data_IF_722146215231
#
_entry.id   IF_722146215231
#
_cell.length_a   1.000
_cell.length_b   1.000
_cell.length_c   1.000
_cell.angle_alpha   90.00
_cell.angle_beta   90.00
_cell.angle_gamma   90.00
#
_symmetry.space_group_name_H-M   'P 1'
#
loop_
_entity.id
_entity.type
_entity.pdbx_description
1 polymer ?
#
# COMPACT_ATOMS: atom_id res chain seq x y z
N UNK A 1 31.90 -11.20 2.45
CA UNK A 1 31.03 -10.10 3.39
C UNK A 1 32.78 -10.37 4.77
N UNK A 2 33.11 -11.94 4.94
CA UNK A 2 34.27 -12.17 5.92
C UNK A 2 35.69 -11.54 5.40
N UNK A 3 36.03 -11.84 4.35
CA UNK A 3 37.32 -11.75 3.40
C UNK A 3 37.41 -10.24 3.17
N UNK A 4 36.21 -9.45 3.11
CA UNK A 4 36.63 -7.85 2.94
C UNK A 4 36.47 -7.30 4.05
N UNK A 5 36.20 -7.80 5.03
CA UNK A 5 35.93 -7.19 6.39
C UNK A 5 37.81 -6.82 6.91
N UNK A 6 38.34 -8.57 6.79
CA UNK A 6 39.94 -8.99 6.94
C UNK A 6 40.92 -8.25 6.12
N UNK A 7 40.39 -7.50 4.71
CA UNK A 7 41.34 -6.70 3.70
C UNK A 7 40.71 -5.34 3.75
N UNK A 8 40.44 -4.76 4.70
CA UNK A 8 39.57 -3.13 4.67
C UNK A 8 39.77 -2.58 6.12
N UNK A 9 40.00 -3.49 7.16
CA UNK A 9 40.24 -3.14 8.30
C UNK A 9 41.50 -2.31 8.80
N UNK A 10 41.73 -1.27 8.61
CA UNK A 10 43.46 -1.37 9.22
C UNK A 10 43.29 -0.59 10.91
N UNK A 11 42.71 -0.88 11.05
CA UNK A 11 42.42 -0.72 13.02
C UNK A 11 42.61 -2.47 13.35
N UNK A 12 43.52 -2.24 14.46
CA UNK A 12 44.43 -3.19 15.43
C UNK A 12 42.71 -3.85 16.31
N UNK A 13 42.24 -5.28 15.45
CA UNK A 13 41.47 -6.12 16.28
C UNK A 13 40.96 -5.77 17.75
N UNK A 14 42.19 -5.36 18.78
CA UNK A 14 42.08 -5.07 19.77
C UNK A 14 41.61 -3.55 19.81
N UNK A 15 41.20 -2.50 19.34
CA UNK A 15 40.41 -1.63 19.36
C UNK A 15 39.26 -1.60 18.85
N UNK A 16 38.35 -2.65 18.32
CA UNK A 16 36.99 -3.35 17.73
C UNK A 16 36.66 -3.78 18.94
N UNK A 17 37.50 -4.61 19.30
CA UNK A 17 36.92 -5.57 20.92
C UNK A 17 37.03 -4.64 21.97
N UNK A 18 37.81 -3.68 22.45
CA UNK A 18 37.39 -2.63 23.35
C UNK A 18 36.10 -1.71 23.06
N UNK A 19 36.09 -1.32 22.48
CA UNK A 19 34.83 -0.83 21.98
C UNK A 19 33.07 -1.44 21.97
N UNK A 20 33.50 -3.22 21.64
CA UNK A 20 32.68 -3.82 21.72
C UNK A 20 32.19 -4.41 22.94
N UNK A 21 33.39 -4.37 23.91
CA UNK A 21 33.24 -4.50 25.35
C UNK A 21 33.08 -3.46 26.27
N UNK A 22 33.69 -2.41 26.06
CA UNK A 22 32.72 -1.17 26.71
C UNK A 22 31.56 -0.86 26.83
N UNK A 23 31.18 -1.69 25.43
CA UNK A 23 29.75 -0.87 25.16
C UNK A 23 28.72 -2.32 26.17
N UNK A 24 29.35 -3.01 26.33
CA UNK A 24 28.43 -4.45 26.84
C UNK A 24 28.80 -4.16 28.03
N UNK A 25 29.22 -3.66 28.99
CA UNK A 25 29.78 -3.49 29.99
C UNK A 25 28.70 -2.04 30.56
N UNK A 26 28.42 -1.37 29.80
CA UNK A 26 27.95 0.10 30.33
C UNK A 26 26.79 -0.05 30.29
N UNK A 27 25.92 -1.43 29.52
CA UNK A 27 24.70 -1.34 29.06
C UNK A 27 24.15 -2.79 29.71
N UNK A 28 24.95 -3.48 30.50
CA UNK A 28 24.44 -4.45 31.59
C UNK A 28 24.21 -4.51 33.18
N UNK A 29 23.22 -3.47 33.41
CA UNK A 29 23.42 -3.36 34.96
C UNK A 29 23.07 -5.45 35.31
N UNK A 30 23.48 -5.66 35.97
CA UNK A 30 23.50 -7.10 36.77
C UNK A 30 23.94 -8.17 36.07
N UNK A 31 25.54 -8.41 35.96
CA UNK A 31 26.45 -9.81 36.56
C UNK A 31 27.96 -8.95 36.57
N UNK A 32 27.71 -8.75 37.82
CA UNK A 32 29.29 -7.82 37.89
C UNK A 32 30.31 -8.97 38.51
N UNK A 33 30.08 -10.25 38.59
CA UNK A 33 31.07 -11.55 39.19
C UNK A 33 31.57 -12.43 38.45
N UNK A 34 30.63 -12.35 37.09
CA UNK A 34 31.43 -13.86 36.34
C UNK A 34 32.31 -12.93 35.09
N UNK A 35 32.60 -11.77 34.77
CA UNK A 35 32.89 -11.23 33.99
C UNK A 35 34.36 -10.58 33.83
N UNK A 36 35.22 -11.07 35.15
CA UNK A 36 36.15 -10.48 36.02
C UNK A 36 37.01 -11.41 35.78
N UNK A 37 37.21 -12.79 35.71
CA UNK A 37 37.77 -13.92 35.59
C UNK A 37 38.05 -13.96 33.85
N UNK A 38 37.11 -13.19 33.02
CA UNK A 38 38.20 -13.44 31.74
C UNK A 38 38.83 -12.61 31.35
N UNK A 39 39.72 -11.67 32.35
CA UNK A 39 40.80 -10.85 31.90
C UNK A 39 41.90 -11.46 31.92
N UNK A 40 42.01 -12.85 32.76
CA UNK A 40 43.88 -13.14 32.81
C UNK A 40 43.85 -14.41 31.62
N UNK A 41 42.95 -14.76 30.66
CA UNK A 41 42.92 -15.86 29.57
C UNK A 41 43.80 -14.96 28.44
N UNK A 42 44.76 -15.14 27.59
CA UNK A 42 45.04 -14.91 26.31
C UNK A 42 43.60 -15.35 25.42
N UNK A 43 43.07 -14.85 24.68
CA UNK A 43 42.30 -13.97 23.59
C UNK A 43 42.37 -14.57 22.50
N UNK A 44 42.65 -16.10 21.96
CA UNK A 44 42.90 -16.33 20.74
C UNK A 44 42.38 -16.03 19.93
N UNK A 45 42.52 -15.81 18.59
CA UNK A 45 41.50 -15.60 17.38
C UNK A 45 40.12 -16.08 17.10
N UNK A 46 40.56 -17.76 17.58
CA UNK A 46 39.28 -18.60 17.67
C UNK A 46 38.46 -18.43 18.94
N UNK A 47 38.81 -18.25 20.15
CA UNK A 47 37.80 -17.39 21.23
C UNK A 47 37.12 -16.32 20.84
N UNK A 48 38.02 -15.75 20.33
CA UNK A 48 37.38 -14.53 19.88
C UNK A 48 35.84 -14.75 19.05
N UNK A 49 36.40 -14.96 17.53
CA UNK A 49 35.30 -15.42 16.28
C UNK A 49 34.52 -16.35 17.21
N UNK A 50 34.70 -17.35 18.51
CA UNK A 50 33.51 -17.87 18.85
C UNK A 50 32.59 -16.94 19.74
N UNK A 51 32.97 -15.77 20.55
CA UNK A 51 31.88 -15.24 21.04
C UNK A 51 31.38 -14.25 20.36
N UNK A 52 31.93 -13.50 19.41
CA UNK A 52 30.82 -12.30 18.09
C UNK A 52 30.21 -13.66 17.59
N UNK A 53 30.43 -14.93 17.35
CA UNK A 53 29.54 -15.47 16.51
C UNK A 53 28.13 -15.87 17.17
N UNK A 54 28.58 -16.31 19.08
CA UNK A 54 27.34 -16.27 19.45
C UNK A 54 26.69 -15.14 20.31
N UNK A 55 27.09 -13.97 20.22
CA UNK A 55 26.62 -12.84 20.09
C UNK A 55 25.52 -12.37 19.31
N UNK A 56 26.39 -12.68 17.79
CA UNK A 56 25.79 -12.18 16.77
C UNK A 56 24.11 -13.31 16.23
N UNK A 57 24.56 -14.55 16.85
CA UNK A 57 23.53 -15.77 16.53
C UNK A 57 22.20 -15.30 17.48
N UNK A 58 22.82 -15.23 18.86
CA UNK A 58 21.94 -14.49 20.04
C UNK A 58 20.90 -13.24 19.51
N UNK A 59 21.69 -12.28 18.90
CA UNK A 59 21.24 -11.28 18.32
C UNK A 59 20.07 -11.16 17.40
N UNK A 60 20.42 -12.13 16.69
CA UNK A 60 19.57 -12.81 14.83
C UNK A 60 18.52 -13.80 15.81
N UNK A 61 18.52 -14.62 16.21
CA UNK A 61 17.39 -15.11 17.13
C UNK A 61 16.40 -13.81 18.04
N UNK A 62 16.64 -13.17 19.12
CA UNK A 62 16.26 -12.00 19.81
C UNK A 62 15.33 -11.69 18.30
N UNK A 63 15.87 -11.07 17.66
CA UNK A 63 15.47 -9.98 16.04
C UNK A 63 14.33 -10.81 15.62
N UNK A 64 14.77 -12.09 15.38
CA UNK A 64 14.12 -12.99 14.22
C UNK A 64 12.29 -13.76 15.40
N UNK A 65 12.70 -13.59 16.84
CA UNK A 65 11.09 -14.21 17.58
C UNK A 65 10.80 -12.27 17.54
N UNK A 66 11.30 -11.05 17.94
CA UNK A 66 10.38 -9.85 17.88
C UNK A 66 9.64 -9.74 16.46
N UNK A 67 10.47 -9.70 15.42
CA UNK A 67 9.27 -9.92 14.14
C UNK A 67 8.79 -10.56 13.61
N UNK A 68 8.38 -11.86 14.21
CA UNK A 68 7.94 -13.18 13.94
C UNK A 68 6.47 -12.76 14.94
N UNK A 69 6.43 -11.72 16.16
CA UNK A 69 5.70 -11.72 17.17
C UNK A 69 5.25 -10.07 16.17
N UNK A 70 5.57 -9.49 15.82
CA UNK A 70 4.92 -8.26 15.38
C UNK A 70 4.37 -8.94 14.09
N UNK A 71 4.89 -9.28 13.34
CA UNK A 71 3.99 -10.21 11.88
C UNK A 71 2.82 -10.45 12.81
N UNK A 72 2.42 -11.53 13.64
CA UNK A 72 1.65 -12.71 14.55
C UNK A 72 0.37 -11.15 14.96
N UNK A 73 1.07 -10.72 15.62
CA UNK A 73 0.32 -9.20 16.30
C UNK A 73 -0.68 -8.42 14.99
N UNK A 74 -0.23 -7.92 14.17
CA UNK A 74 -0.81 -7.72 12.56
C UNK A 74 -1.70 -9.12 12.11
N UNK A 75 -1.48 -9.92 12.15
CA UNK A 75 -1.82 -11.04 11.39
C UNK A 75 -3.37 -11.60 12.44
N UNK A 76 -3.39 -11.11 13.68
CA UNK A 76 -4.28 -11.52 14.98
C UNK A 76 -5.46 -9.78 14.59
N UNK A 77 -4.68 -8.47 14.00
CA UNK A 77 -5.52 -7.58 14.08
C UNK A 77 -6.09 -7.01 13.18
N UNK A 78 -5.54 -7.91 12.06
CA UNK A 78 -6.39 -7.93 10.44
C UNK A 78 -7.68 -9.21 10.36
N UNK A 79 -7.20 -10.03 11.20
CA UNK A 79 -8.49 -11.55 11.81
C UNK A 79 -9.30 -10.30 11.97
N UNK A 80 -9.12 -9.86 13.30
CA UNK A 80 -10.34 -8.57 13.41
C UNK A 80 -10.85 -7.81 12.96
N UNK A 81 -9.89 -7.29 12.20
CA UNK A 81 -10.91 -6.29 11.43
C UNK A 81 -11.77 -6.79 10.49
N UNK A 82 -11.40 -8.27 10.02
CA UNK A 82 -12.35 -9.04 9.28
C UNK A 82 -13.43 -9.97 9.15
N UNK A 83 -13.32 -9.83 11.03
CA UNK A 83 -14.63 -10.34 11.91
C UNK A 83 -15.36 -8.98 11.88
N UNK A 84 -14.73 -7.87 12.48
CA UNK A 84 -15.75 -6.81 13.06
C UNK A 84 -16.84 -6.36 11.43
N UNK A 85 -15.67 -6.15 10.58
CA UNK A 85 -16.15 -5.79 8.96
C UNK A 85 -17.52 -6.84 8.54
N UNK A 86 -17.26 -7.94 8.78
CA UNK A 86 -18.58 -8.99 9.08
C UNK A 86 -19.64 -8.70 9.91
N UNK A 87 -19.36 -8.44 11.02
CA UNK A 87 -20.31 -8.10 12.30
C UNK A 87 -20.75 -7.45 12.06
N UNK A 88 -20.21 -6.14 11.75
CA UNK A 88 -21.34 -4.79 11.41
C UNK A 88 -22.04 -4.22 10.68
N UNK A 89 -22.18 -5.40 9.40
CA UNK A 89 -22.97 -5.24 8.32
C UNK A 89 -24.36 -6.52 8.54
N UNK A 90 -24.50 -6.93 9.64
CA UNK A 90 -25.81 -7.04 10.33
C UNK A 90 -27.19 -6.07 9.82
N UNK A 91 -28.22 -6.94 9.36
CA UNK A 91 -29.47 -5.91 9.42
C UNK A 91 -30.52 -7.12 9.03
N UNK A 92 -31.37 -6.59 9.56
CA UNK A 92 -33.14 -7.14 9.88
C UNK A 92 -33.49 -7.14 8.49
N UNK A 93 -32.68 -6.89 7.19
CA UNK A 93 -33.05 -6.41 6.16
C UNK A 93 -32.62 -7.74 5.28
N UNK A 94 -32.94 -8.72 4.72
CA UNK A 94 -31.84 -10.06 4.41
C UNK A 94 -31.12 -9.61 3.03
N UNK A 95 -31.96 -8.74 2.08
CA UNK A 95 -31.44 -8.40 0.99
C UNK A 95 -29.99 -7.43 1.10
N UNK A 96 -30.50 -6.32 2.44
CA UNK A 96 -29.06 -5.75 2.55
C UNK A 96 -28.26 -6.28 3.64
N UNK A 97 -29.02 -7.44 4.21
CA UNK A 97 -27.45 -8.28 5.13
C UNK A 97 -26.98 -8.93 3.94
N UNK A 98 -27.24 -9.27 2.93
CA UNK A 98 -26.49 -10.31 1.88
C UNK A 98 -25.65 -9.93 0.76
N UNK A 99 -25.74 -8.42 0.53
CA UNK A 99 -25.35 -7.58 -0.48
C UNK A 99 -24.21 -7.03 0.33
N UNK A 100 -24.53 -6.58 1.24
CA UNK A 100 -22.97 -6.18 2.40
C UNK A 100 -22.04 -7.57 3.03
N UNK A 101 -22.63 -8.75 3.39
CA UNK A 101 -22.10 -9.43 3.02
C UNK A 101 -21.13 -10.13 2.12
N UNK A 102 -22.01 -10.41 1.02
CA UNK A 102 -20.89 -10.65 -0.58
C UNK A 102 -19.89 -9.64 -0.53
N UNK A 103 -19.94 -8.37 -0.72
CA UNK A 103 -18.93 -7.14 -0.77
C UNK A 103 -17.96 -7.44 -0.01
N UNK A 104 -17.98 -7.85 1.53
CA UNK A 104 -16.90 -7.83 2.18
C UNK A 104 -16.12 -9.55 2.44
N UNK A 105 -16.58 -10.59 1.46
CA UNK A 105 -16.55 -11.62 1.43
C UNK A 105 -15.69 -11.97 -0.51
N UNK A 106 -16.04 -10.66 -1.19
CA UNK A 106 -15.21 -10.54 -1.96
C UNK A 106 -13.44 -10.03 -1.51
N UNK A 107 -12.94 -10.15 -0.55
CA UNK A 107 -11.74 -9.80 -0.22
C UNK A 107 -10.92 -8.82 -0.19
N UNK A 108 -9.66 -8.71 -0.51
CA UNK A 108 -8.75 -7.35 -0.49
C UNK A 108 -7.41 -7.95 0.28
N UNK A 109 -6.30 -6.82 -0.06
CA UNK A 109 -5.33 -7.03 0.34
C UNK A 109 -5.10 -6.30 1.99
N UNK A 110 -5.88 -5.88 2.35
CA UNK A 110 -6.46 -4.93 3.89
C UNK A 110 -5.31 -4.02 3.68
N UNK A 111 -4.80 -3.66 2.67
CA UNK A 111 -3.18 -2.68 3.31
C UNK A 111 -3.98 -1.20 4.12
N UNK A 112 -4.81 -0.33 3.98
CA UNK A 112 -5.49 0.47 4.75
C UNK A 112 -5.48 -0.08 6.58
N UNK A 113 -6.51 -0.94 6.51
CA UNK A 113 -6.10 -1.71 8.58
C UNK A 113 -5.02 -2.01 8.50
N UNK A 114 -3.95 -2.60 7.63
CA UNK A 114 -2.49 -3.16 8.28
C UNK A 114 -1.34 -1.92 8.43
N UNK A 115 -1.90 -0.41 7.84
CA UNK A 115 -0.91 0.85 7.74
C UNK A 115 -1.58 1.47 9.18
N UNK A 116 -2.90 1.55 9.42
CA UNK A 116 -3.49 2.17 10.37
C UNK A 116 -2.94 1.22 11.68
N UNK A 117 -2.75 -0.34 12.07
CA UNK A 117 -1.86 -1.15 12.75
C UNK A 117 -0.66 -0.95 13.07
N UNK A 118 -0.11 -0.44 11.54
CA UNK A 118 1.53 -0.59 11.55
C UNK A 118 1.59 0.52 12.32
N UNK A 119 0.91 1.71 12.38
CA UNK A 119 1.22 2.87 12.48
C UNK A 119 1.16 3.11 14.40
N UNK A 120 -0.06 2.06 14.71
CA UNK A 120 -0.66 2.30 16.09
C UNK A 120 0.90 1.36 17.14
N UNK A 121 1.36 0.15 16.39
CA UNK A 121 2.36 -0.63 17.00
C UNK A 121 3.91 0.14 16.96
N UNK A 122 4.02 0.63 15.89
CA UNK A 122 4.85 1.74 15.71
C UNK A 122 5.34 3.02 16.67
N UNK A 123 3.95 3.52 16.84
CA UNK A 123 3.95 4.62 18.11
C UNK A 123 3.74 4.11 19.24
N UNK A 124 4.27 2.52 19.65
CA UNK A 124 3.94 2.30 21.23
C UNK A 124 2.67 1.36 21.81
N UNK A 125 1.88 1.32 20.89
CA UNK A 125 0.85 0.47 21.00
C UNK A 125 0.81 -0.88 21.18
N UNK A 126 0.30 -1.66 22.47
CA UNK A 126 0.02 -2.81 22.57
C UNK A 126 -1.10 -3.52 22.46
N UNK A 127 -2.05 -3.22 22.82
CA UNK A 127 -3.29 -3.57 22.54
C UNK A 127 -4.09 -3.47 21.11
N UNK A 128 -3.67 -4.20 19.88
CA UNK A 128 -4.18 -4.37 18.85
C UNK A 128 -5.99 -4.28 18.69
N UNK A 129 -7.05 -4.77 19.71
CA UNK A 129 -8.13 -4.47 19.53
C UNK A 129 -8.76 -3.34 20.05
N UNK A 130 -7.59 -2.08 20.51
CA UNK A 130 -7.80 -0.70 20.14
C UNK A 130 -7.83 0.12 19.13
N UNK A 131 -7.18 -0.86 18.22
CA UNK A 131 -6.90 0.20 16.76
C UNK A 131 -8.30 -0.98 15.50
N UNK A 132 -8.49 -1.67 15.93
CA UNK A 132 -9.18 -2.54 15.14
C UNK A 132 -10.52 -1.99 14.42
N UNK A 133 -11.42 -1.64 15.35
CA UNK A 133 -12.86 -0.57 15.31
C UNK A 133 -12.34 0.41 14.11
N UNK A 134 -11.30 1.35 14.32
CA UNK A 134 -10.77 2.52 13.40
C UNK A 134 -10.39 1.92 11.83
N UNK A 135 -9.81 1.14 12.40
CA UNK A 135 -8.73 0.21 11.36
C UNK A 135 -10.18 -0.21 10.02
N UNK A 136 -11.26 -0.79 10.61
CA UNK A 136 -12.42 -1.45 9.78
C UNK A 136 -13.28 -0.48 9.39
N UNK A 137 -13.48 0.73 10.16
CA UNK A 137 -14.09 2.02 9.67
C UNK A 137 -13.46 2.42 8.47
N UNK A 138 -11.65 2.81 8.60
CA UNK A 138 -10.78 3.29 7.23
C UNK A 138 -11.64 2.24 6.24
N UNK A 139 -11.33 0.65 6.39
CA UNK A 139 -11.43 -0.50 5.02
C UNK A 139 -12.96 -0.34 4.60
N UNK A 140 -14.48 0.01 5.72
CA UNK A 140 -15.49 0.02 4.87
C UNK A 140 -15.71 1.68 4.24
N UNK A 141 -15.03 2.61 4.69
CA UNK A 141 -15.55 3.78 3.71
C UNK A 141 -14.82 3.14 2.43
N UNK A 142 -13.80 2.11 2.19
CA UNK A 142 -13.06 1.66 0.73
C UNK A 142 -14.04 0.99 0.10
N UNK A 143 -14.41 0.12 0.83
CA UNK A 143 -15.83 -1.04 0.50
C UNK A 143 -16.56 0.03 -0.11
N UNK A 144 -17.23 0.65 0.72
CA UNK A 144 -18.51 1.64 -0.11
C UNK A 144 -18.31 2.58 -0.70
N UNK A 145 -17.13 2.64 -1.21
CA UNK A 145 -16.43 3.34 -2.27
C UNK A 145 -16.41 2.15 -3.47
N UNK A 146 -16.21 1.32 -3.63
CA UNK A 146 -16.12 0.24 -4.33
C UNK A 146 -17.63 0.01 -4.88
N UNK A 147 -18.48 -0.60 -3.96
CA UNK A 147 -19.91 -0.55 -4.52
C UNK A 147 -20.00 0.42 -5.27
N UNK A 148 -20.05 1.56 -5.06
CA UNK A 148 -20.72 2.66 -6.13
C UNK A 148 -19.67 3.02 -7.05
N UNK A 149 -18.12 2.73 -7.00
CA UNK A 149 -17.72 3.38 -8.27
C UNK A 149 -18.02 1.56 -9.30
N UNK A 150 -18.30 0.54 -8.92
CA UNK A 150 -19.12 -0.70 -9.95
C UNK A 150 -20.33 0.06 -10.16
N UNK A 151 -20.97 0.93 -9.85
CA UNK A 151 -21.90 1.27 -10.21
C UNK A 151 -21.94 2.47 -11.97
N UNK A 152 -20.73 3.56 -11.35
CA UNK A 152 -20.70 3.96 -11.97
C UNK A 152 -19.34 3.71 -12.88
N UNK A 153 -18.79 2.73 -13.29
CA UNK A 153 -18.07 2.07 -13.92
C UNK A 153 -19.03 1.05 -14.32
N UNK A 154 -20.23 0.56 -14.28
CA UNK A 154 -20.79 -0.44 -15.09
C UNK A 154 -19.97 -2.13 -15.06
N UNK A 155 -19.27 -1.84 -13.90
CA UNK A 155 -18.53 -3.59 -13.55
C UNK A 155 -19.29 -4.52 -13.12
N UNK A 156 -19.55 -5.45 -14.25
CA UNK A 156 -19.90 -6.95 -13.92
C UNK A 156 -19.35 -8.12 -13.12
N UNK A 157 -18.03 -7.82 -12.77
CA UNK A 157 -17.29 -8.44 -11.90
C UNK A 157 -16.04 -7.84 -11.37
N UNK A 158 -15.33 -7.94 -9.93
CA UNK A 158 -14.20 -7.33 -9.32
C UNK A 158 -13.52 -8.64 -8.31
N UNK A 159 -12.70 -8.91 -8.62
CA UNK A 159 -11.02 -9.55 -8.02
C UNK A 159 -11.96 -11.30 -8.37
N UNK A 160 -12.58 -11.27 -9.17
CA UNK A 160 -13.06 -12.44 -9.75
C UNK A 160 -14.87 -13.07 -9.44
N UNK A 161 -15.16 -11.94 -8.34
CA UNK A 161 -16.36 -11.80 -8.44
C UNK A 161 -17.64 -11.13 -8.86
N UNK A 162 -19.17 -11.75 -8.69
CA UNK A 162 -20.04 -10.74 -9.78
C UNK A 162 -20.00 -9.69 -8.65
N UNK A 163 -20.19 -8.50 -8.93
CA UNK A 163 -20.35 -7.00 -8.64
C UNK A 163 -21.82 -6.86 -7.84
N UNK A 164 -22.07 -6.49 -6.96
CA UNK A 164 -23.23 -6.07 -6.08
C UNK A 164 -24.44 -5.50 -7.04
N UNK A 165 -23.97 -4.62 -7.70
CA UNK A 165 -24.63 -3.87 -8.88
C UNK A 165 -25.26 -5.11 -9.90
N UNK A 166 -24.28 -5.83 -10.63
CA UNK A 166 -24.65 -6.81 -11.56
C UNK A 166 -25.44 -8.03 -10.98
N UNK A 167 -25.39 -8.13 -10.12
CA UNK A 167 -26.33 -9.04 -8.85
C UNK A 167 -27.54 -9.25 -8.49
N UNK A 168 -27.82 -7.95 -7.80
CA UNK A 168 -28.81 -7.03 -7.08
C UNK A 168 -29.43 -6.00 -7.51
N UNK A 169 -28.78 -5.29 -8.97
CA UNK A 169 -29.21 -4.43 -9.94
C UNK A 169 -28.82 -2.67 -9.16
N UNK A 170 -28.62 -1.70 -9.75
CA UNK A 170 -28.26 -0.40 -9.57
C UNK A 170 -28.70 0.27 -7.89
N UNK A 171 -29.85 0.08 -7.93
CA UNK A 171 -30.56 0.65 -7.07
C UNK A 171 -29.91 -0.15 -5.09
N UNK A 172 -29.74 -1.63 -5.60
CA UNK A 172 -29.74 -2.32 -4.08
C UNK A 172 -28.41 -2.05 -3.69
N UNK A 173 -27.77 -2.03 -5.01
CA UNK A 173 -26.15 -1.13 -4.80
C UNK A 173 -25.75 -0.10 -4.39
N UNK A 174 -26.80 0.94 -4.72
CA UNK A 174 -26.68 2.26 -4.16
C UNK A 174 -26.97 1.98 -2.54
N UNK A 175 -28.04 1.52 -2.31
CA UNK A 175 -28.40 1.29 -1.05
C UNK A 175 -27.61 0.51 -0.23
N UNK A 176 -26.64 -0.18 -0.78
CA UNK A 176 -25.65 -1.36 0.22
C UNK A 176 -24.71 -0.35 0.11
N UNK A 177 -23.73 0.66 -0.85
CA UNK A 177 -22.85 1.27 -0.48
C UNK A 177 -23.59 2.61 0.63
N UNK A 178 -24.13 2.98 0.57
CA UNK A 178 -25.02 3.91 1.74
C UNK A 178 -25.18 3.61 2.79
N UNK A 179 -25.57 1.78 2.64
CA UNK A 179 -25.95 1.35 4.64
C UNK A 179 -24.32 1.20 4.76
N UNK A 180 -23.28 0.79 4.07
CA UNK A 180 -21.59 0.70 4.29
C UNK A 180 -21.42 2.43 4.83
N UNK A 181 -21.51 3.16 4.26
CA UNK A 181 -21.37 4.15 4.98
C UNK A 181 -22.03 4.77 6.54
N UNK A 182 -23.13 4.37 6.53
CA UNK A 182 -23.71 4.32 7.92
C UNK A 182 -23.23 3.52 9.11
N UNK A 183 -22.48 2.57 8.52
CA UNK A 183 -21.69 2.03 9.46
C UNK A 183 -20.16 2.40 9.84
N UNK A 184 -19.41 2.90 8.73
CA UNK A 184 -18.22 3.99 9.47
C UNK A 184 -18.62 4.93 10.05
N UNK A 185 -20.47 5.96 10.26
CA UNK A 185 -19.92 6.82 10.96
C UNK A 185 -20.82 5.73 12.96
N UNK A 186 -21.18 4.40 12.89
CA UNK A 186 -21.72 3.80 13.99
C UNK A 186 -20.07 3.00 14.26
N UNK A 187 -19.12 2.96 13.69
CA UNK A 187 -17.53 2.54 14.06
C UNK A 187 -17.20 3.96 14.45
N UNK A 188 -17.23 5.35 13.81
CA UNK A 188 -16.48 6.34 14.66
C UNK A 188 -17.25 7.44 15.76
N UNK A 189 -18.34 6.50 15.53
CA UNK A 189 -19.19 7.60 16.95
C UNK A 189 -18.65 7.57 18.46
N UNK A 190 -18.27 6.50 18.50
CA UNK A 190 -17.18 6.47 19.75
C UNK A 190 -16.10 7.47 20.02
N UNK A 191 -15.41 7.81 18.78
CA UNK A 191 -13.80 8.01 18.98
C UNK A 191 -14.23 9.97 18.87
N UNK A 192 -13.82 10.69 19.25
CA UNK A 192 -13.63 12.11 19.64
C UNK A 192 -13.75 13.32 18.18
N UNK A 193 -13.79 14.40 18.10
CA UNK A 193 -14.09 15.54 16.98
C UNK A 193 -13.07 15.25 16.09
N UNK A 194 -11.63 15.29 16.82
CA UNK A 194 -10.22 14.93 16.29
C UNK A 194 -10.44 13.77 15.06
N UNK A 195 -10.76 12.47 15.39
CA UNK A 195 -10.67 11.49 14.46
C UNK A 195 -11.61 12.00 13.39
N UNK A 196 -12.83 12.24 14.04
CA UNK A 196 -14.36 12.35 12.85
C UNK A 196 -13.71 13.84 11.88
N UNK A 197 -13.01 14.31 12.31
CA UNK A 197 -12.67 15.41 11.08
C UNK A 197 -11.53 15.24 10.20
N UNK A 198 -10.58 14.17 10.98
CA UNK A 198 -9.69 13.58 9.89
C UNK A 198 -10.41 12.41 8.53
N UNK A 199 -11.44 11.58 9.14
CA UNK A 199 -12.35 10.80 8.56
C UNK A 199 -12.94 11.56 7.00
N UNK A 200 -13.77 12.26 8.29
CA UNK A 200 -14.79 13.27 7.14
C UNK A 200 -13.71 14.29 6.00
N UNK A 201 -12.32 14.59 6.30
CA UNK A 201 -11.38 15.22 5.33
C UNK A 201 -11.43 13.91 4.50
N UNK A 202 -10.52 13.05 4.98
CA UNK A 202 -10.15 11.83 3.74
C UNK A 202 -11.57 11.52 3.11
N UNK A 203 -13.08 10.89 3.74
CA UNK A 203 -13.97 11.07 2.67
C UNK A 203 -14.34 12.19 1.93
N UNK A 204 -14.51 13.08 1.92
CA UNK A 204 -14.30 14.18 1.47
C UNK A 204 -13.58 14.82 -0.16
N UNK A 205 -12.14 14.50 0.83
CA UNK A 205 -10.86 14.16 -0.88
C UNK A 205 -11.17 13.49 -2.02
N UNK A 206 -11.92 11.95 -0.90
CA UNK A 206 -11.96 11.29 -1.97
C UNK A 206 -13.11 11.27 -2.71
N UNK A 207 -14.38 11.65 -2.15
CA UNK A 207 -15.24 11.77 -3.58
C UNK A 207 -14.91 13.09 -4.28
N UNK A 208 -14.39 13.87 -4.28
CA UNK A 208 -13.39 14.93 -4.95
C UNK A 208 -12.64 14.48 -5.58
N UNK A 209 -12.11 13.91 -5.56
CA UNK A 209 -11.09 12.97 -6.46
C UNK A 209 -11.67 12.23 -7.41
N UNK A 210 -12.66 11.39 -7.02
CA UNK A 210 -13.34 10.52 -7.96
C UNK A 210 -14.43 11.59 -8.77
N UNK A 211 -14.99 12.40 -8.28
CA UNK A 211 -15.87 13.92 -8.94
C UNK A 211 -14.48 14.12 -10.20
N UNK A 212 -13.63 14.76 -9.41
CA UNK A 212 -12.46 15.11 -10.60
C UNK A 212 -12.25 14.07 -11.52
N UNK A 213 -12.28 13.12 -11.24
CA UNK A 213 -11.68 11.80 -12.42
C UNK A 213 -12.55 11.90 -13.67
N UNK A 214 -14.05 11.66 -12.84
CA UNK A 214 -15.05 11.63 -13.95
C UNK A 214 -15.14 13.02 -14.58
N UNK A 215 -14.63 14.21 -14.35
CA UNK A 215 -15.05 15.33 -15.21
C UNK A 215 -14.28 15.33 -15.73
N UNK A 216 -12.95 15.02 -15.68
CA UNK A 216 -11.84 14.78 -16.54
C UNK A 216 -11.96 13.78 -17.61
N UNK A 217 -12.64 12.67 -17.93
CA UNK A 217 -12.36 11.54 -18.21
C UNK A 217 -13.66 11.93 -19.34
N UNK A 218 -15.01 12.81 -19.11
CA UNK A 218 -15.81 13.54 -19.95
C UNK A 218 -15.50 14.38 -20.50
N UNK A 219 -14.30 15.70 -20.36
CA UNK A 219 -13.46 16.47 -21.23
C UNK A 219 -12.15 15.75 -22.18
N UNK A 220 -12.28 14.37 -21.69
CA UNK A 220 -11.40 13.93 -23.09
C UNK A 220 -9.42 14.05 -22.87
N UNK A 221 -9.44 14.77 -21.75
CA UNK A 221 -8.65 14.72 -21.39
C UNK A 221 -8.04 15.06 -20.10
N UNK A 222 -6.45 14.73 -19.25
CA UNK A 222 -6.29 14.72 -17.87
C UNK A 222 -4.86 14.80 -18.21
N UNK A 223 -4.65 16.35 -17.43
CA UNK A 223 -2.90 17.01 -17.15
C UNK A 223 -2.49 16.25 -16.18
N UNK A 224 -1.07 16.23 -15.93
CA UNK A 224 -0.59 15.92 -14.98
C UNK A 224 -0.94 16.36 -13.31
N UNK A 225 -0.87 17.34 -13.38
CA UNK A 225 -0.87 18.10 -12.06
C UNK A 225 -2.92 17.46 -11.55
N UNK A 226 -3.54 17.39 -12.54
CA UNK A 226 -4.81 17.15 -12.38
C UNK A 226 -4.92 15.05 -11.89
N UNK A 227 -4.13 14.80 -12.83
CA UNK A 227 -3.72 13.26 -12.10
C UNK A 227 -3.23 13.13 -10.73
N UNK A 228 -1.95 14.00 -10.63
CA UNK A 228 -1.37 14.22 -9.32
C UNK A 228 -2.91 14.07 -8.54
N UNK A 229 -3.57 14.69 -8.47
CA UNK A 229 -4.82 15.55 -7.40
C UNK A 229 -5.09 14.70 -7.26
N UNK A 230 -6.06 13.82 -8.86
CA UNK A 230 -7.03 12.74 -8.38
C UNK A 230 -6.47 11.37 -7.40
N UNK A 231 -5.31 11.03 -7.71
CA UNK A 231 -4.57 9.86 -7.02
C UNK A 231 -4.27 10.19 -5.80
N UNK A 232 -3.87 11.57 -5.72
CA UNK A 232 -3.63 11.59 -3.94
C UNK A 232 -5.44 11.81 -3.23
N UNK A 233 -6.65 12.12 -3.48
CA UNK A 233 -7.80 12.76 -3.05
C UNK A 233 -7.87 11.30 -3.11
N UNK A 234 -8.18 10.54 -3.91
CA UNK A 234 -9.28 9.62 -4.33
C UNK A 234 -8.00 8.35 -3.37
N UNK A 235 -6.67 7.86 -3.30
CA UNK A 235 -6.53 7.05 -2.91
C UNK A 235 -5.48 7.60 -1.55
N UNK A 236 -4.39 8.13 -1.44
CA UNK A 236 -3.43 8.64 -0.78
C UNK A 236 -4.31 9.55 0.47
N UNK A 237 -5.35 10.01 0.59
CA UNK A 237 -5.91 10.63 1.74
C UNK A 237 -6.56 9.45 2.75
N UNK A 238 -6.24 8.47 2.17
CA UNK A 238 -7.15 7.16 3.01
C UNK A 238 -6.31 6.24 3.75
N UNK A 239 -4.85 6.12 2.99
CA UNK A 239 -3.97 5.98 3.60
C UNK A 239 -3.28 6.93 4.69
N UNK A 240 -3.34 8.02 4.47
CA UNK A 240 -2.96 9.12 5.44
C UNK A 240 -3.72 9.09 6.23
N UNK A 241 -4.58 8.89 6.28
CA UNK A 241 -5.81 9.01 7.85
C UNK A 241 -6.06 7.64 8.41
N UNK A 242 -5.84 6.83 7.69
CA UNK A 242 -5.31 5.05 8.24
C UNK A 242 -4.22 5.66 9.43
N UNK A 243 -3.04 5.73 9.16
CA UNK A 243 -1.66 5.78 9.73
C UNK A 243 -1.87 7.03 10.78
N UNK A 244 -2.48 8.58 10.43
CA UNK A 244 -2.75 9.24 11.62
C UNK A 244 -3.51 8.62 12.53
N UNK A 245 -4.68 8.25 12.18
CA UNK A 245 -5.27 7.65 13.51
C UNK A 245 -5.06 6.36 13.94
N UNK A 246 -4.10 5.49 13.31
CA UNK A 246 -3.51 4.55 14.39
C UNK A 246 -2.31 5.27 15.27
N UNK A 247 -1.90 6.07 15.00
CA UNK A 247 -0.87 6.40 15.88
C UNK A 247 -0.86 7.63 16.68
N UNK A 248 -2.32 8.18 16.59
CA UNK A 248 -3.18 9.00 17.86
C UNK A 248 -3.81 8.26 18.86
N UNK A 249 -4.26 6.65 18.30
CA UNK A 249 -4.69 5.97 18.93
C UNK A 249 -3.60 5.28 20.54
N UNK A 250 -2.37 5.32 19.92
CA UNK A 250 -1.22 5.33 20.87
C UNK A 250 -0.92 6.62 21.66
N UNK A 251 -1.90 7.28 21.62
CA UNK A 251 -0.94 8.68 21.94
C UNK A 251 0.41 9.36 21.96
N UNK A 252 0.57 9.28 20.55
CA UNK A 252 1.96 9.88 19.95
C UNK A 252 1.55 11.39 19.51
N UNK A 253 2.54 11.81 19.58
CA UNK A 253 2.74 13.06 19.51
C UNK A 253 2.68 13.46 18.32
N UNK A 254 2.63 14.82 17.99
CA UNK A 254 2.44 15.35 16.39
C UNK A 254 3.16 15.25 15.52
N UNK A 255 4.38 15.74 15.42
CA UNK A 255 5.80 15.09 14.68
C UNK A 255 5.74 13.56 14.33
N UNK A 256 5.66 12.52 15.27
CA UNK A 256 5.26 11.44 15.36
C UNK A 256 3.91 10.86 14.08
N UNK A 257 2.70 11.52 14.75
CA UNK A 257 1.80 11.65 13.45
C UNK A 257 2.01 12.10 12.27
N UNK A 258 2.51 13.16 12.25
CA UNK A 258 2.64 13.74 10.81
C UNK A 258 3.81 12.83 10.19
N UNK A 259 4.67 12.52 10.88
CA UNK A 259 5.99 11.63 9.89
C UNK A 259 5.06 10.48 9.15
N UNK A 260 4.15 9.72 10.18
CA UNK A 260 3.48 8.64 9.49
C UNK A 260 2.45 8.85 8.64
N UNK A 261 1.83 9.92 8.80
CA UNK A 261 0.58 10.45 7.75
C UNK A 261 1.72 10.96 6.83
N UNK A 262 2.72 11.71 6.63
CA UNK A 262 3.66 11.72 5.27
C UNK A 262 4.02 10.37 4.79
N UNK A 263 4.43 9.15 5.70
CA UNK A 263 4.77 8.16 4.95
C UNK A 263 3.58 7.70 4.08
N UNK A 264 2.48 7.50 4.36
CA UNK A 264 1.67 6.72 4.13
C UNK A 264 0.50 7.34 2.95
N UNK A 265 0.98 8.56 3.19
CA UNK A 265 0.36 9.73 1.79
C UNK A 265 1.08 9.05 0.63
N UNK A 266 2.27 9.44 1.01
CA UNK A 266 3.60 8.79 -0.47
C UNK A 266 2.98 7.00 -0.56
N UNK A 267 3.03 6.36 0.34
CA UNK A 267 2.96 5.07 -0.06
C UNK A 267 1.63 4.89 -0.71
N UNK A 268 0.61 5.49 -0.19
CA UNK A 268 -1.00 5.50 -1.25
C UNK A 268 -0.56 5.83 -2.52
N UNK A 269 0.36 7.20 -3.11
CA UNK A 269 1.27 7.39 -4.13
C UNK A 269 1.30 6.49 -5.13
N UNK A 270 2.30 5.79 -4.41
CA UNK A 270 3.29 4.73 -4.65
C UNK A 270 2.04 3.73 -5.43
N UNK A 271 1.30 3.37 -4.61
CA UNK A 271 0.31 2.22 -4.70
C UNK A 271 -0.16 2.43 -5.81
N UNK A 272 -1.01 3.91 -5.75
CA UNK A 272 -1.52 3.95 -7.02
C UNK A 272 -1.21 4.26 -8.52
N UNK A 273 0.30 4.64 -8.49
CA UNK A 273 1.14 4.98 -9.46
C UNK A 273 0.99 3.16 -10.42
N UNK A 274 1.80 2.57 -9.10
CA UNK A 274 2.01 1.06 -9.30
C UNK A 274 0.87 0.24 -10.08
N UNK A 275 -0.53 0.32 -9.82
CA UNK A 275 -1.85 0.31 -9.87
C UNK A 275 -2.12 0.54 -11.52
N UNK A 276 -2.13 1.59 -11.63
CA UNK A 276 -2.06 1.94 -12.97
C UNK A 276 -0.93 1.37 -14.13
N UNK A 277 0.55 1.90 -13.52
CA UNK A 277 1.27 0.71 -14.62
C UNK A 277 0.72 -0.65 -14.63
N UNK A 278 0.47 -1.62 -13.46
CA UNK A 278 -0.01 -3.05 -13.67
C UNK A 278 -1.34 -2.55 -14.99
N UNK A 279 -2.03 -1.74 -14.59
CA UNK A 279 -3.13 -1.69 -15.73
C UNK A 279 -2.73 -1.90 -17.39
N UNK A 280 -1.32 -1.00 -17.19
CA UNK A 280 -1.00 -1.16 -19.02
C UNK A 280 -0.13 -2.08 -19.12
N UNK A 281 0.37 -2.94 -18.49
CA UNK A 281 2.21 -3.67 -18.43
C UNK A 281 1.78 -5.09 -18.34
N UNK A 282 0.44 -5.38 -17.09
CA UNK A 282 0.55 -6.59 -16.46
C UNK A 282 -0.26 -7.62 -17.56
N UNK A 283 -0.38 -9.09 -17.29
CA UNK A 283 -1.18 -10.32 -17.49
C UNK A 283 -2.78 -9.99 -16.86
N UNK A 284 -3.99 -10.00 -17.98
CA UNK A 284 -4.90 -9.89 -17.54
C UNK A 284 -5.54 -11.61 -16.50
N UNK A 285 -4.78 -12.20 -16.96
CA UNK A 285 -4.96 -14.01 -16.25
C UNK A 285 -4.57 -13.11 -14.33
N UNK A 286 -3.74 -12.69 -14.14
CA UNK A 286 -2.67 -12.28 -12.81
C UNK A 286 -3.84 -11.44 -12.33
N UNK A 287 -4.58 -10.05 -13.12
CA UNK A 287 -4.69 -9.47 -12.82
C UNK A 287 -6.11 -9.22 -11.89
N UNK A 288 -6.79 -10.14 -12.43
CA UNK A 288 -8.11 -10.64 -12.37
C UNK A 288 -9.44 -9.56 -12.79
N UNK A 289 -8.57 -9.04 -13.60
CA UNK A 289 -10.07 -7.98 -14.62
C UNK A 289 -9.30 -7.97 -15.78
N UNK A 290 -9.79 -7.38 -16.65
CA UNK A 290 -9.33 -6.82 -18.04
C UNK A 290 -8.26 -5.64 -18.17
N UNK A 291 -7.36 -6.43 -18.42
CA UNK A 291 -5.91 -5.24 -18.86
C UNK A 291 -6.85 -4.27 -19.66
N UNK A 292 -6.02 -3.11 -19.53
CA UNK A 292 -6.50 -1.70 -20.09
C UNK A 292 -7.82 -1.31 -20.22
N UNK A 293 -8.94 -1.79 -18.87
CA UNK A 293 -9.68 -1.30 -18.53
C UNK A 293 -9.65 -0.13 -18.54
N UNK A 294 -8.59 0.57 -17.59
CA UNK A 294 -8.97 1.90 -17.40
C UNK A 294 -8.94 3.00 -18.96
N UNK A 295 -7.79 2.49 -19.49
CA UNK A 295 -7.62 3.35 -20.70
C UNK A 295 -8.94 3.02 -21.32
N UNK A 296 -9.55 2.18 -21.19
CA UNK A 296 -11.35 2.10 -21.98
C UNK A 296 -12.33 3.14 -21.56
N UNK A 297 -11.60 3.37 -20.73
CA UNK A 297 -12.77 4.45 -19.65
C UNK A 297 -12.38 6.02 -19.18
N UNK A 298 -11.81 5.73 -20.39
CA UNK A 298 -10.30 7.20 -20.42
C UNK A 298 -9.98 7.52 -18.91
N UNK A 299 -9.91 6.54 -17.98
CA UNK A 299 -8.96 6.42 -16.14
C UNK A 299 -7.51 5.81 -16.90
N UNK A 300 -6.37 6.30 -15.38
CA UNK A 300 -5.10 5.73 -16.03
C UNK A 300 -4.14 6.68 -16.31
N UNK A 301 -3.05 6.30 -16.61
CA UNK A 301 -1.82 7.01 -17.16
C UNK A 301 -1.44 6.75 -18.31
N UNK A 302 -2.31 7.75 -18.83
CA UNK A 302 -1.90 8.66 -20.66
C UNK A 302 -0.75 9.02 -20.90
N UNK A 303 0.61 8.51 -21.49
CA UNK A 303 1.55 9.28 -21.91
C UNK A 303 1.11 9.64 -23.12
N UNK A 304 1.38 11.03 -23.47
CA UNK A 304 1.78 11.59 -24.70
C UNK A 304 2.90 11.76 -25.64
N UNK A 305 3.23 11.94 -26.28
CA UNK A 305 4.55 11.52 -27.07
C UNK A 305 5.44 12.81 -27.21
N UNK A 306 5.35 13.65 -26.16
CA UNK A 306 6.28 14.83 -25.72
C UNK A 306 6.74 14.81 -24.37
N UNK A 307 6.34 13.36 -23.41
CA UNK A 307 7.13 13.53 -21.92
C UNK A 307 6.22 14.62 -21.21
N UNK A 308 5.08 14.54 -21.55
CA UNK A 308 3.58 15.16 -20.36
C UNK A 308 2.75 14.40 -20.61
N UNK A 309 1.84 14.23 -19.52
CA UNK A 309 0.43 13.65 -19.54
C UNK A 309 -0.74 15.09 -19.74
N UNK A 310 -1.00 14.62 -20.93
CA UNK A 310 -2.33 14.85 -21.50
C UNK A 310 -2.63 14.77 -23.22
N UNK A 311 -3.79 14.01 -23.69
CA UNK A 311 -4.20 13.68 -24.90
C UNK A 311 -3.97 14.86 -25.80
N UNK A 312 -3.64 14.96 -26.79
CA UNK A 312 -4.03 15.48 -28.28
C UNK A 312 -4.37 14.50 -29.35
N UNK A 313 -6.35 14.37 -29.99
CA UNK A 313 -6.40 14.01 -31.15
C UNK A 313 -6.36 12.81 -31.58
N UNK A 314 -7.72 12.36 -31.74
CA UNK A 314 -7.76 11.23 -32.73
C UNK A 314 -7.22 11.66 -34.15
N UNK A 315 -6.12 10.74 -35.07
CA UNK A 315 -6.06 10.80 -36.35
C UNK A 315 -7.23 11.26 -37.12
N UNK A 316 -6.35 12.32 -37.67
CA UNK A 316 -7.25 12.91 -39.06
C UNK A 316 -5.80 13.24 -39.91
N UNK A 317 -5.03 11.79 -40.97
CA UNK A 317 -4.47 11.72 -41.25
C UNK A 317 -4.28 10.95 -42.54
N UNK A 318 -4.41 10.52 -43.89
CA UNK A 318 -4.13 8.93 -43.95
C UNK A 318 -2.85 8.31 -44.81
N UNK A 319 -2.91 7.35 -44.41
CA UNK A 319 -1.53 6.16 -44.52
C UNK A 319 -1.74 5.56 -45.32
N UNK A 320 -1.09 5.63 -46.88
CA UNK A 320 -1.14 5.03 -48.37
C UNK A 320 0.13 3.69 -48.43
N UNK A 321 -0.51 2.37 -48.82
CA UNK A 321 -0.13 1.93 -49.09
C UNK A 321 0.77 1.28 -48.71
N UNK A 322 1.46 -0.37 -48.69
CA UNK A 322 1.26 -1.27 -49.70
C UNK A 322 1.72 -2.82 -48.94
N UNK A 323 0.71 -3.63 -49.53
CA UNK A 323 0.74 -5.22 -49.93
C UNK A 323 1.59 -6.23 -48.94
N UNK A 324 0.60 -7.29 -48.58
CA UNK A 324 0.37 -8.46 -48.96
C UNK A 324 1.24 -9.56 -48.13
N UNK A 325 0.58 -10.91 -47.71
CA UNK A 325 1.54 -12.25 -47.61
C UNK A 325 1.90 -12.85 -46.60
N UNK A 326 1.63 -13.39 -45.36
CA UNK A 326 0.51 -14.52 -45.97
C UNK A 326 0.41 -15.18 -44.56
N UNK A 327 -0.47 -16.00 -44.30
CA UNK A 327 -1.29 -17.02 -43.69
C UNK A 327 -1.03 -17.50 -42.07
N UNK A 328 -1.71 -16.57 -41.36
CA UNK A 328 -1.68 -17.43 -40.21
C UNK A 328 -2.53 -15.90 -39.23
N UNK A 329 -3.89 -15.24 -40.13
CA UNK A 329 -3.94 -13.86 -40.05
C UNK A 329 -5.29 -13.57 -39.47
N UNK A 330 -5.87 -14.74 -38.50
CA UNK A 330 -7.79 -14.13 -38.17
C UNK A 330 -7.89 -14.16 -36.79
N UNK A 331 -6.95 -14.58 -35.99
CA UNK A 331 -6.80 -14.00 -34.55
C UNK A 331 -6.10 -12.50 -34.65
N UNK A 332 -4.82 -12.72 -35.40
CA UNK A 332 -4.41 -11.45 -35.39
C UNK A 332 -4.19 -10.35 -35.54
N UNK A 333 -5.31 -10.64 -36.74
CA UNK A 333 -5.98 -8.82 -37.58
C UNK A 333 -7.49 -8.36 -36.47
N UNK A 334 -7.66 -9.36 -35.96
CA UNK A 334 -9.02 -9.28 -34.98
C UNK A 334 -8.39 -8.17 -33.67
N UNK A 335 -6.99 -8.43 -33.64
CA UNK A 335 -6.29 -7.89 -32.03
C UNK A 335 -5.57 -6.05 -32.65
N UNK A 336 -5.43 -6.69 -34.19
CA UNK A 336 -4.69 -5.78 -34.99
C UNK A 336 -5.94 -4.21 -35.02
N UNK A 337 -7.10 -4.46 -34.97
CA UNK A 337 -8.36 -3.65 -35.13
C UNK A 337 -8.87 -3.36 -33.65
N UNK A 338 -8.36 -3.84 -32.50
CA UNK A 338 -8.76 -3.39 -31.11
C UNK A 338 -7.81 -1.83 -30.92
N UNK A 339 -8.91 -0.79 -30.53
CA UNK A 339 -8.01 0.34 -30.52
C UNK A 339 -7.32 0.41 -29.33
N UNK A 340 -7.90 -0.55 -27.87
CA UNK A 340 -7.51 -0.06 -26.93
C UNK A 340 -5.94 -0.90 -26.94
N UNK A 341 -6.13 -2.16 -27.42
CA UNK A 341 -4.82 -2.86 -27.59
C UNK A 341 -4.13 -2.05 -28.27
N UNK A 342 -3.86 -1.28 -29.41
CA UNK A 342 -3.31 -0.50 -29.85
C UNK A 342 -2.78 0.93 -29.15
N UNK A 343 -3.70 1.57 -28.15
CA UNK A 343 -3.57 3.03 -27.19
C UNK A 343 -2.33 2.38 -26.51
N UNK A 344 -2.52 0.96 -25.75
CA UNK A 344 -1.84 0.34 -25.03
C UNK A 344 -0.47 0.27 -25.02
N UNK A 345 -0.42 -0.82 -26.21
CA UNK A 345 1.21 -0.98 -27.71
C UNK A 345 1.63 0.40 -27.53
N UNK A 346 1.20 1.94 -27.82
CA UNK A 346 1.61 2.87 -27.86
C UNK A 346 1.84 3.68 -26.09
N UNK A 347 1.23 3.51 -25.71
CA UNK A 347 1.79 3.97 -24.06
C UNK A 347 3.29 3.29 -23.42
N UNK A 348 3.28 2.27 -23.75
CA UNK A 348 4.48 0.75 -23.56
C UNK A 348 5.52 1.29 -24.54
N UNK A 349 5.73 1.98 -25.73
CA UNK A 349 6.46 2.06 -26.32
C UNK A 349 7.08 3.78 -26.20
N UNK A 350 6.12 4.40 -25.75
CA UNK A 350 5.91 5.87 -25.46
C UNK A 350 7.03 6.42 -24.34
N UNK A 351 8.10 5.36 -23.45
CA UNK A 351 8.48 5.48 -23.00
C UNK A 351 7.76 6.21 -21.50
N UNK A 352 6.29 6.00 -20.95
CA UNK A 352 5.01 6.37 -20.32
C UNK A 352 5.38 5.26 -18.79
N UNK A 353 5.56 4.10 -19.01
CA UNK A 353 5.74 3.22 -18.33
C UNK A 353 7.14 3.69 -17.34
N UNK A 354 8.15 3.39 -18.07
CA UNK A 354 9.90 3.93 -17.07
C UNK A 354 9.21 5.35 -16.58
N UNK A 355 8.58 6.54 -17.31
CA UNK A 355 8.40 7.67 -16.46
C UNK A 355 7.71 7.47 -14.89
N UNK A 356 6.52 6.55 -15.48
CA UNK A 356 5.47 6.29 -14.15
C UNK A 356 6.24 5.41 -13.17
N UNK A 357 7.22 4.75 -13.75
CA UNK A 357 8.05 4.07 -12.32
C UNK A 357 8.84 4.91 -11.99
N UNK A 358 9.48 5.81 -12.27
CA UNK A 358 10.59 7.11 -11.53
C UNK A 358 9.46 7.55 -10.73
N UNK A 359 8.72 7.85 -10.99
CA UNK A 359 7.57 8.62 -10.10
C UNK A 359 7.41 7.69 -8.77
N UNK A 360 6.67 6.43 -9.10
CA UNK A 360 6.82 5.39 -8.11
C UNK A 360 7.90 5.40 -6.69
N UNK A 361 8.96 5.42 -7.58
CA UNK A 361 9.98 5.23 -6.45
C UNK A 361 10.12 6.41 -6.22
N UNK A 362 10.17 7.51 -6.74
CA UNK A 362 10.59 8.97 -5.79
C UNK A 362 9.49 9.56 -4.86
N UNK A 363 7.89 8.35 -5.00
CA UNK A 363 7.28 8.37 -3.76
C UNK A 363 7.40 7.72 -2.66
N UNK A 364 8.20 6.12 -2.92
CA UNK A 364 8.23 5.71 -2.47
C UNK A 364 9.37 5.93 -1.54
N UNK A 365 10.31 6.91 -1.78
CA UNK A 365 11.68 7.10 -1.48
C UNK A 365 11.22 8.37 -0.45
N UNK A 366 10.58 8.90 -0.56
CA UNK A 366 9.57 10.26 0.01
C UNK A 366 9.15 9.59 1.85
N UNK A 367 7.86 8.24 0.96
CA UNK A 367 7.74 7.70 2.11
C UNK A 367 8.84 7.03 3.30
N UNK A 368 10.03 6.13 2.65
CA UNK A 368 10.72 5.77 3.56
C UNK A 368 11.63 7.30 4.03
N UNK A 369 11.94 8.43 3.57
CA UNK A 369 12.16 9.22 4.12
C UNK A 369 11.56 9.89 5.22
N UNK A 370 10.31 9.57 5.36
CA UNK A 370 9.18 10.37 6.25
C UNK A 370 9.34 9.33 7.43
N UNK A 371 9.82 8.00 7.05
CA UNK A 371 10.12 7.00 8.35
C UNK A 371 11.32 7.43 9.51
N UNK A 372 12.04 7.99 8.14
CA UNK A 372 13.80 7.86 9.30
C UNK A 372 13.49 8.70 10.72
N UNK A 373 12.81 10.04 10.78
CA UNK A 373 12.78 9.96 12.29
C UNK A 373 12.16 9.38 13.78
N UNK A 374 11.65 8.17 13.41
CA UNK A 374 10.77 7.25 13.96
C UNK A 374 11.65 6.79 14.67
N UNK A 375 11.40 6.48 15.97
CA UNK A 375 12.32 5.52 16.46
C UNK A 375 12.16 3.55 15.96
N UNK A 376 13.43 3.04 15.97
CA UNK A 376 13.51 1.80 15.25
C UNK A 376 12.73 1.00 16.17
N UNK A 377 11.72 0.46 15.26
CA UNK A 377 10.76 -0.92 15.87
C UNK A 377 10.61 -1.92 14.90
N UNK A 378 10.02 -3.03 14.88
CA UNK A 378 9.73 -3.73 13.71
C UNK A 378 8.57 -3.12 13.23
N UNK A 379 7.44 -2.71 13.87
CA UNK A 379 6.49 -2.36 12.76
C UNK A 379 7.09 -1.15 11.81
N UNK A 380 8.41 -0.10 12.56
CA UNK A 380 8.80 0.65 11.06
C UNK A 380 9.28 -0.25 10.53
N UNK A 381 10.09 -1.35 10.52
CA UNK A 381 10.73 -2.19 9.91
C UNK A 381 9.40 -2.53 8.57
N UNK A 382 8.55 -3.10 9.10
CA UNK A 382 7.69 -3.88 8.64
C UNK A 382 6.92 -2.44 7.25
N UNK A 383 6.36 -1.39 7.91
CA UNK A 383 6.43 -0.24 6.95
C UNK A 383 7.67 0.18 5.91
N UNK A 384 8.48 -0.14 6.75
CA UNK A 384 9.59 0.28 5.33
C UNK A 384 9.55 -1.01 4.26
N UNK A 385 9.25 -2.13 4.64
CA UNK A 385 9.16 -3.12 4.03
C UNK A 385 8.28 -3.21 2.79
N UNK A 386 6.67 -2.60 3.75
CA UNK A 386 5.64 -2.37 2.65
C UNK A 386 5.83 -1.56 1.45
N UNK A 387 6.82 -0.17 1.54
CA UNK A 387 7.07 0.02 0.51
C UNK A 387 7.87 -0.44 -0.70
N UNK A 388 8.89 -1.20 -0.44
CA UNK A 388 9.30 -2.45 -1.44
C UNK A 388 8.03 -3.51 -1.85
N UNK A 389 7.39 -3.73 -1.04
CA UNK A 389 6.63 -4.70 -1.77
C UNK A 389 5.51 -4.01 -2.53
N UNK A 390 5.05 -2.82 -2.29
CA UNK A 390 4.37 -2.03 -3.46
C UNK A 390 5.04 -1.61 -4.88
N UNK A 391 6.39 -1.61 -4.69
CA UNK A 391 7.03 -1.24 -5.62
C UNK A 391 7.51 -2.61 -6.20
N UNK A 392 7.89 -3.68 -6.34
CA UNK A 392 8.30 -4.68 -6.23
C UNK A 392 6.62 -5.70 -7.02
N UNK A 393 5.49 -5.12 -6.58
CA UNK A 393 4.18 -6.08 -7.17
C UNK A 393 4.26 -6.00 -8.03
N UNK A 394 3.54 -7.36 -8.64
CA UNK A 394 3.03 -7.64 -9.99
C UNK A 394 1.43 -7.89 -10.11
N UNK A 395 0.62 -7.76 -8.72
CA UNK A 395 -0.65 -7.78 -9.01
C UNK A 395 -1.09 -6.71 -7.98
#
# INVERSE_FOLDING_TARGET
MTEWLLKNCELPITHIVKQIISYTIMNGRKKGQAIATIFTIPLTLPKLYFIISYIVQKKLKVVNKVNLMVTKTIQEGLEAVEKKLRDIVSSDVDVLQEAGLHIIKSGGKRLRPQLGILAYLAAGGQDVQRVVPMSAAIEMVHTATLVHDDINDHSLTRRGQITVHARWGRTFALLTGDFLFTKVYEMMAPYGSEYNIIMSDACTKLVEGETLQAAAAKAGSIDRETYKTIISRKTASLFEAAARMGAMLADAGEEFVEAVGTYAYNLGLTFQIVDDILDIIGDPETLGKPVGTDVAQNRGVMATQNGGLAVKEAVTAPSTSSTSLGRSGQAVAELANDPIAQMMANLRDSGAVEIAQMQAEESGSRARAALATLPASPAKTEMENLVNAVLDRQN
#
